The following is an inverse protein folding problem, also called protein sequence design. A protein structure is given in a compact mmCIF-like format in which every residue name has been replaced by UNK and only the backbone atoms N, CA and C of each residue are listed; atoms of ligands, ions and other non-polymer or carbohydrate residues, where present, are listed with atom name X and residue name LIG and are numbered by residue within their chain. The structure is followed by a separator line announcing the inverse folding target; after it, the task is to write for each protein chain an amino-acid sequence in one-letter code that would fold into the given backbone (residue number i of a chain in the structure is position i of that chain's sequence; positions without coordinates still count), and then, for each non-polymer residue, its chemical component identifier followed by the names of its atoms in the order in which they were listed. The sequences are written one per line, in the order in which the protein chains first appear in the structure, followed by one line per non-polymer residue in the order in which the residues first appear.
data_IF_727451392939
#
_entry.id   IF_727451392939
#
_cell.length_a   1.000
_cell.length_b   1.000
_cell.length_c   1.000
_cell.angle_alpha   90.00
_cell.angle_beta   90.00
_cell.angle_gamma   90.00
#
_symmetry.space_group_name_H-M   'P 1'
#
loop_
_entity.id
_entity.type
_entity.pdbx_description
1 polymer ?
#
# COMPACT_ATOMS: atom_id res chain seq x y z
N UNK A 1 42.16 10.42 -61.58
CA UNK A 1 41.70 9.01 -60.76
C UNK A 1 41.68 9.80 -59.31
N UNK A 2 40.28 9.92 -59.24
CA UNK A 2 39.95 10.52 -57.42
C UNK A 2 39.32 8.85 -56.98
N UNK A 3 39.92 8.33 -55.77
CA UNK A 3 39.51 7.35 -54.92
C UNK A 3 38.59 7.91 -54.14
N UNK A 4 37.16 7.96 -54.09
CA UNK A 4 36.08 7.87 -53.05
C UNK A 4 36.20 6.80 -51.59
N UNK A 5 37.07 7.16 -50.62
CA UNK A 5 36.90 6.09 -49.59
C UNK A 5 35.64 6.86 -49.18
N UNK A 6 34.13 5.75 -48.90
CA UNK A 6 33.34 5.93 -48.59
C UNK A 6 33.93 4.97 -46.58
N UNK A 7 33.64 5.61 -45.72
CA UNK A 7 33.31 5.37 -44.39
C UNK A 7 32.42 5.21 -43.98
N UNK A 8 31.89 3.76 -44.14
CA UNK A 8 31.12 3.05 -42.99
C UNK A 8 31.19 3.42 -41.67
N UNK A 9 29.84 4.20 -41.19
CA UNK A 9 29.56 4.46 -39.62
C UNK A 9 28.99 3.59 -39.22
N UNK A 10 30.02 2.77 -38.15
CA UNK A 10 28.64 1.41 -37.58
C UNK A 10 28.65 2.23 -36.43
N UNK A 11 27.50 2.23 -36.47
CA UNK A 11 26.13 2.80 -34.82
C UNK A 11 26.12 1.68 -34.26
N UNK A 12 27.43 1.56 -33.12
CA UNK A 12 26.94 0.60 -31.73
C UNK A 12 25.41 1.45 -31.13
N UNK A 13 24.45 0.57 -31.31
CA UNK A 13 23.14 0.84 -30.57
C UNK A 13 23.36 0.18 -29.18
N UNK A 14 23.98 1.04 -28.36
CA UNK A 14 23.80 0.68 -26.86
C UNK A 14 22.50 0.77 -26.48
N UNK A 15 21.90 -0.45 -26.18
CA UNK A 15 20.96 -0.52 -25.42
C UNK A 15 21.02 -0.65 -24.57
N UNK A 16 20.24 0.24 -23.62
CA UNK A 16 20.02 0.58 -21.92
C UNK A 16 19.65 -0.66 -21.41
N UNK A 17 20.42 -1.10 -20.45
CA UNK A 17 19.92 -2.23 -20.16
C UNK A 17 18.97 -1.75 -19.21
N UNK A 18 17.52 -3.35 -19.31
CA UNK A 18 16.08 -3.26 -19.56
C UNK A 18 16.25 -3.27 -18.43
N UNK A 19 15.43 -2.13 -17.37
CA UNK A 19 15.33 -1.79 -16.24
C UNK A 19 13.93 -2.65 -15.61
N UNK A 20 14.72 -3.89 -14.47
CA UNK A 20 13.48 -5.12 -14.41
C UNK A 20 13.75 -4.39 -12.48
N UNK A 21 12.54 -5.23 -12.29
CA UNK A 21 11.88 -4.69 -11.12
C UNK A 21 11.49 -6.33 -10.59
N UNK A 22 11.28 -6.66 -9.08
CA UNK A 22 10.80 -7.57 -8.88
C UNK A 22 9.49 -7.01 -8.04
N UNK A 23 8.25 -7.49 -8.52
CA UNK A 23 6.80 -7.33 -8.23
C UNK A 23 6.52 -8.23 -7.22
N UNK A 24 5.77 -8.13 -5.84
CA UNK A 24 5.75 -8.59 -5.19
C UNK A 24 4.06 -8.20 -4.89
N UNK A 25 3.27 -9.59 -4.85
CA UNK A 25 1.99 -9.64 -4.84
C UNK A 25 1.72 -10.77 -3.54
N UNK A 26 0.75 -9.82 -2.77
CA UNK A 26 0.33 -10.25 -1.19
C UNK A 26 -1.38 -10.47 -2.16
N UNK A 27 -2.04 -11.46 -1.36
CA UNK A 27 -3.34 -12.51 -1.90
C UNK A 27 -3.75 -12.98 -0.22
N UNK A 28 -5.55 -12.83 -1.00
CA UNK A 28 -6.01 -13.98 -0.04
C UNK A 28 -6.18 -15.24 -0.46
N UNK A 29 -5.52 -15.82 0.34
CA UNK A 29 -5.70 -17.55 0.31
C UNK A 29 -7.30 -17.94 0.83
N UNK A 30 -7.41 -18.00 1.55
CA UNK A 30 -9.19 -18.06 2.06
C UNK A 30 -10.37 -16.94 1.45
N UNK A 31 -11.23 -17.20 1.51
CA UNK A 31 -12.36 -16.53 1.46
C UNK A 31 -12.94 -15.53 2.55
N UNK A 32 -11.77 -16.05 3.55
CA UNK A 32 -12.79 -15.26 5.05
C UNK A 32 -13.98 -15.73 5.27
N UNK A 33 -14.13 -16.20 6.57
CA UNK A 33 -15.39 -16.45 6.67
C UNK A 33 -15.49 -16.26 8.25
N UNK A 34 -17.20 -15.75 8.97
CA UNK A 34 -17.17 -15.14 10.25
C UNK A 34 -17.57 -17.14 10.68
N UNK A 35 -17.14 -18.31 10.19
CA UNK A 35 -17.52 -19.40 10.60
C UNK A 35 -16.16 -20.00 10.84
N UNK A 36 -15.99 -20.92 11.45
CA UNK A 36 -14.45 -21.58 12.11
C UNK A 36 -13.45 -21.56 10.83
N UNK A 37 -12.54 -21.28 10.64
CA UNK A 37 -11.85 -21.71 9.59
C UNK A 37 -11.83 -22.19 8.10
N UNK A 38 -12.77 -21.71 7.44
CA UNK A 38 -12.36 -22.03 6.20
C UNK A 38 -11.38 -22.70 5.11
N UNK A 39 -11.11 -23.78 4.73
CA UNK A 39 -9.88 -24.96 4.08
C UNK A 39 -8.94 -23.55 3.59
N UNK A 40 -7.86 -23.84 3.55
CA UNK A 40 -6.80 -22.71 3.95
C UNK A 40 -6.35 -22.24 2.06
N UNK A 41 -6.81 -22.73 0.99
CA UNK A 41 -6.80 -22.61 0.13
C UNK A 41 -8.43 -22.59 -0.79
N UNK A 42 -9.21 -22.03 -0.20
CA UNK A 42 -10.57 -21.52 -0.55
C UNK A 42 -11.13 -20.62 -1.65
N UNK A 43 -9.64 -19.78 -2.33
CA UNK A 43 -9.18 -18.77 -3.61
C UNK A 43 -8.66 -19.16 -4.58
N UNK A 44 -7.85 -20.13 -4.34
CA UNK A 44 -6.90 -21.27 -5.07
C UNK A 44 -5.49 -20.51 -5.24
N UNK A 45 -5.46 -19.20 -4.60
CA UNK A 45 -4.60 -18.42 -4.59
C UNK A 45 -3.35 -19.41 -3.63
N UNK A 46 -1.79 -19.48 -3.73
CA UNK A 46 -0.75 -19.90 -3.40
C UNK A 46 0.13 -19.33 -2.15
N UNK A 47 -0.39 -17.96 -1.83
CA UNK A 47 0.34 -17.22 -1.10
C UNK A 47 0.84 -16.00 -1.36
N UNK A 48 2.08 -15.53 -1.32
CA UNK A 48 2.48 -14.68 -2.34
C UNK A 48 3.37 -14.84 -3.19
N UNK A 49 3.03 -13.75 -4.15
CA UNK A 49 4.09 -14.38 -5.50
C UNK A 49 4.72 -13.09 -6.05
N UNK A 50 6.02 -13.91 -6.53
CA UNK A 50 7.04 -12.60 -7.13
C UNK A 50 6.94 -12.72 -8.51
N UNK A 51 6.77 -11.73 -9.12
CA UNK A 51 7.18 -12.00 -10.68
C UNK A 51 8.29 -10.67 -11.00
N UNK A 52 8.83 -11.32 -11.73
CA UNK A 52 10.01 -9.98 -12.44
C UNK A 52 9.01 -8.71 -13.35
N UNK A 53 9.03 -7.46 -13.34
CA UNK A 53 8.78 -6.70 -14.14
C UNK A 53 9.38 -5.50 -14.71
N UNK A 54 9.07 -6.16 -16.26
CA UNK A 54 10.05 -4.84 -17.34
C UNK A 54 9.34 -4.06 -17.36
N UNK A 55 9.88 -2.63 -16.79
CA UNK A 55 9.64 -1.53 -16.83
C UNK A 55 9.84 -0.68 -18.34
N UNK A 56 10.43 -1.91 -19.35
CA UNK A 56 10.40 -0.81 -20.34
C UNK A 56 9.49 -1.29 -21.12
N UNK A 57 8.81 -2.51 -21.23
CA UNK A 57 7.45 -3.44 -21.76
C UNK A 57 6.21 -3.58 -21.13
N UNK A 58 6.36 -2.69 -19.89
CA UNK A 58 5.46 -2.64 -19.11
C UNK A 58 4.58 -4.68 -18.62
N UNK A 59 5.60 -5.58 -18.73
CA UNK A 59 5.07 -6.75 -18.79
C UNK A 59 5.52 -7.69 -18.05
N UNK A 60 4.61 -8.43 -17.06
CA UNK A 60 5.34 -8.95 -15.35
C UNK A 60 5.81 -10.77 -16.28
N UNK A 61 6.75 -11.33 -15.76
CA UNK A 61 6.62 -12.39 -15.66
C UNK A 61 6.99 -13.28 -14.62
N UNK A 62 6.43 -14.52 -14.10
CA UNK A 62 6.21 -15.23 -12.98
C UNK A 62 7.86 -16.10 -12.84
N UNK A 63 8.09 -15.49 -11.49
CA UNK A 63 9.77 -16.06 -10.72
C UNK A 63 8.70 -17.33 -9.49
N UNK A 64 8.25 -17.20 -9.01
CA UNK A 64 7.48 -17.68 -7.84
C UNK A 64 6.54 -17.26 -7.21
N UNK A 65 6.51 -18.45 -6.13
CA UNK A 65 5.09 -18.59 -5.12
C UNK A 65 5.65 -19.27 -4.17
N UNK A 66 4.93 -18.48 -3.26
CA UNK A 66 5.47 -18.74 -1.72
C UNK A 66 3.96 -19.20 -0.85
N UNK A 67 4.08 -20.80 -0.85
CA UNK A 67 2.98 -21.65 -0.29
C UNK A 67 2.71 -21.55 1.67
N UNK A 68 2.11 -22.01 2.07
CA UNK A 68 1.69 -22.54 3.37
C UNK A 68 1.45 -21.14 4.29
N UNK A 69 1.45 -19.48 3.69
CA UNK A 69 1.21 -18.53 3.91
C UNK A 69 -0.39 -17.84 4.10
N UNK A 70 -1.13 -18.09 5.35
CA UNK A 70 -2.56 -17.59 5.18
C UNK A 70 -2.67 -16.30 4.61
N UNK A 71 -3.57 -15.87 4.18
CA UNK A 71 -3.68 -14.41 3.80
C UNK A 71 -2.96 -13.26 4.14
N UNK A 72 -1.84 -13.08 2.89
CA UNK A 72 -0.57 -12.52 3.28
C UNK A 72 -0.92 -10.91 2.65
N UNK A 73 -2.12 -10.42 3.56
CA UNK A 73 -2.81 -9.43 3.01
C UNK A 73 -2.32 -7.92 2.38
N UNK A 74 -0.77 -8.04 2.83
CA UNK A 74 -0.47 -6.70 2.77
C UNK A 74 0.91 -6.83 3.13
N UNK A 75 1.79 -6.18 2.19
CA UNK A 75 3.51 -6.48 2.40
C UNK A 75 4.09 -4.67 2.52
N UNK A 76 5.13 -5.05 3.12
CA UNK A 76 6.22 -3.69 2.99
C UNK A 76 7.82 -4.59 2.82
N UNK A 77 8.76 -3.53 2.37
CA UNK A 77 9.98 -4.10 1.89
C UNK A 77 10.95 -3.49 2.49
N UNK A 78 11.81 -3.81 3.31
CA UNK A 78 12.84 -3.32 4.29
C UNK A 78 13.93 -2.52 3.34
N UNK A 79 14.81 -2.01 3.72
CA UNK A 79 15.37 -0.79 2.99
C UNK A 79 16.29 -1.28 2.52
N UNK A 80 16.93 -2.12 3.39
CA UNK A 80 18.19 -3.17 2.62
C UNK A 80 17.90 -4.01 1.08
N UNK A 81 16.51 -4.33 0.84
CA UNK A 81 15.71 -5.01 -0.40
C UNK A 81 15.57 -6.12 -0.59
N UNK A 82 16.19 -7.02 0.53
CA UNK A 82 16.07 -8.32 1.03
C UNK A 82 15.16 -8.58 1.80
N UNK A 83 14.70 -7.81 2.99
CA UNK A 83 13.87 -8.49 3.89
C UNK A 83 12.54 -7.81 3.54
N UNK A 84 11.19 -8.83 3.60
CA UNK A 84 9.67 -8.75 3.60
C UNK A 84 9.02 -9.04 4.53
N UNK A 85 8.06 -7.84 5.03
CA UNK A 85 7.51 -8.40 5.84
C UNK A 85 5.99 -8.46 5.70
N UNK A 86 5.12 -9.01 6.18
CA UNK A 86 4.04 -9.61 5.61
C UNK A 86 2.75 -9.68 6.74
N UNK A 87 1.88 -9.16 6.72
CA UNK A 87 0.84 -9.39 7.30
C UNK A 87 -0.08 -10.76 7.51
N UNK A 88 -0.31 -11.57 8.28
CA UNK A 88 -0.37 -13.07 7.83
C UNK A 88 -1.22 -13.46 9.02
N UNK A 89 -2.59 -14.16 8.17
CA UNK A 89 -3.66 -14.85 9.30
C UNK A 89 -4.41 -13.68 9.60
N UNK A 90 -4.72 -13.04 8.20
CA UNK A 90 -5.57 -12.31 8.27
C UNK A 90 -6.99 -13.00 8.06
N UNK A 91 -8.55 -11.68 7.95
CA UNK A 91 -9.82 -12.11 8.19
C UNK A 91 -10.31 -12.50 9.41
N UNK A 92 -9.51 -12.94 10.64
CA UNK A 92 -10.11 -13.70 11.25
C UNK A 92 -10.66 -12.87 12.79
N UNK A 93 -11.34 -13.43 13.71
CA UNK A 93 -11.73 -12.24 14.96
C UNK A 93 -10.70 -13.11 15.82
N UNK A 94 -9.81 -13.67 15.49
CA UNK A 94 -8.60 -14.67 16.46
C UNK A 94 -7.56 -13.49 16.51
N UNK A 95 -6.67 -13.02 17.04
CA UNK A 95 -5.05 -12.68 17.10
C UNK A 95 -4.61 -13.70 15.59
N UNK A 96 -3.94 -12.55 14.64
CA UNK A 96 -3.32 -12.53 13.85
C UNK A 96 -1.38 -12.80 13.82
N UNK A 97 -0.59 -12.52 12.76
CA UNK A 97 0.55 -12.95 13.04
C UNK A 97 1.33 -11.55 11.92
N UNK A 98 2.51 -11.69 12.01
CA UNK A 98 2.83 -10.78 11.11
C UNK A 98 4.42 -12.00 11.15
N UNK A 99 4.85 -12.13 9.27
CA UNK A 99 5.78 -13.27 9.18
C UNK A 99 7.11 -12.58 8.23
N UNK A 100 8.36 -12.77 8.69
CA UNK A 100 9.40 -11.89 8.08
C UNK A 100 9.86 -13.43 7.01
N UNK A 101 10.28 -12.53 5.60
CA UNK A 101 10.86 -13.69 4.48
C UNK A 101 11.86 -12.50 4.48
N UNK A 102 13.20 -13.08 3.46
CA UNK A 102 13.95 -13.48 2.63
C UNK A 102 13.66 -13.17 1.49
N UNK A 103 14.45 -12.03 0.57
CA UNK A 103 14.07 -12.19 -0.80
C UNK A 103 15.21 -12.52 -1.20
N UNK A 104 15.72 -13.96 -1.70
CA UNK A 104 16.65 -14.39 -2.77
C UNK A 104 16.16 -13.82 -4.15
N UNK A 105 17.66 -12.72 -4.38
CA UNK A 105 17.41 -11.76 -5.11
C UNK A 105 18.04 -12.77 -6.65
N UNK A 106 18.93 -13.77 -6.94
CA UNK A 106 19.13 -14.81 -7.70
C UNK A 106 18.06 -15.70 -8.48
N UNK A 107 17.21 -15.64 -7.31
CA UNK A 107 16.31 -16.46 -8.31
C UNK A 107 14.39 -16.02 -8.00
N UNK A 108 14.40 -14.67 -7.20
CA UNK A 108 12.97 -14.13 -6.68
C UNK A 108 12.82 -15.08 -5.84
N UNK A 109 12.82 -16.02 -5.33
CA UNK A 109 12.17 -16.86 -4.34
C UNK A 109 12.26 -15.35 -2.44
N UNK A 110 11.10 -16.21 -1.62
CA UNK A 110 11.22 -15.28 -0.74
C UNK A 110 11.05 -17.25 0.45
N UNK A 111 11.80 -16.68 0.98
CA UNK A 111 12.52 -17.82 2.07
C UNK A 111 11.95 -17.27 3.79
N UNK A 112 11.17 -18.22 4.25
CA UNK A 112 10.61 -17.85 5.56
C UNK A 112 11.83 -17.83 6.33
N UNK A 113 11.76 -16.56 7.11
CA UNK A 113 12.29 -16.57 8.43
C UNK A 113 11.69 -16.64 9.28
N UNK A 114 10.76 -16.14 10.62
CA UNK A 114 10.07 -16.63 11.39
C UNK A 114 8.54 -15.37 11.15
N UNK A 115 7.78 -15.93 12.31
CA UNK A 115 6.93 -15.58 12.43
C UNK A 115 6.26 -14.91 13.75
N UNK A 116 5.49 -14.02 14.16
CA UNK A 116 5.38 -13.35 15.49
C UNK A 116 3.82 -12.84 15.69
N UNK A 117 3.36 -13.34 16.64
CA UNK A 117 2.03 -12.68 17.04
C UNK A 117 1.52 -11.77 16.81
N UNK A 118 0.34 -10.98 15.62
CA UNK A 118 0.40 -9.34 15.57
C UNK A 118 0.37 -8.84 16.80
N UNK A 119 -0.12 -9.18 18.02
CA UNK A 119 -0.90 -8.01 18.84
C UNK A 119 -2.81 -8.00 18.96
N UNK A 120 -3.15 -8.62 18.06
CA UNK A 120 -4.54 -7.89 17.55
C UNK A 120 -4.97 -8.82 16.27
N UNK A 121 -6.06 -8.91 16.20
CA UNK A 121 -6.97 -9.40 15.07
C UNK A 121 -6.87 -8.68 14.38
N UNK A 122 -7.04 -9.68 12.77
CA UNK A 122 -6.83 -9.27 11.50
C UNK A 122 -5.82 -8.07 11.28
N UNK A 123 -4.69 -8.13 11.18
CA UNK A 123 -3.39 -7.44 10.50
C UNK A 123 -3.76 -7.69 9.25
N UNK A 124 -3.74 -5.74 9.25
CA UNK A 124 -4.19 -5.72 7.46
C UNK A 124 -3.01 -4.45 6.80
N UNK A 125 -2.53 -4.10 7.84
CA UNK A 125 -1.10 -3.29 6.77
C UNK A 125 0.12 -3.30 7.49
N UNK A 126 1.37 -3.50 6.96
CA UNK A 126 2.99 -3.42 7.55
C UNK A 126 3.45 -2.30 6.93
N UNK A 127 4.51 -1.61 8.09
CA UNK A 127 5.55 -0.70 7.44
C UNK A 127 6.80 -0.52 7.88
N UNK A 128 7.60 -0.46 7.18
CA UNK A 128 9.00 -0.89 7.58
C UNK A 128 9.21 0.50 7.89
N UNK A 129 10.29 0.54 9.10
CA UNK A 129 10.67 1.66 9.31
C UNK A 129 12.53 1.91 8.57
N UNK A 130 12.54 3.07 8.04
CA UNK A 130 13.80 3.86 7.12
C UNK A 130 15.57 2.75 7.90
N UNK A 131 15.35 2.54 9.02
CA UNK A 131 16.51 1.96 9.44
C UNK A 131 16.91 0.24 9.24
N UNK A 132 15.50 0.02 9.09
CA UNK A 132 15.31 -1.64 8.96
C UNK A 132 15.14 -2.00 10.28
N UNK A 133 15.16 -1.44 11.64
CA UNK A 133 15.35 -2.13 12.50
C UNK A 133 13.92 -2.57 13.83
N UNK A 134 13.02 -1.75 12.73
CA UNK A 134 11.48 -1.64 13.07
C UNK A 134 10.37 -1.51 11.86
N UNK A 135 9.22 -2.77 12.59
CA UNK A 135 8.78 -2.63 11.58
C UNK A 135 7.15 -2.44 12.72
N UNK A 136 6.11 -1.68 11.65
CA UNK A 136 5.07 -1.05 12.31
C UNK A 136 3.59 -2.48 12.15
N UNK A 137 2.82 -2.69 12.35
CA UNK A 137 1.32 -3.44 11.82
C UNK A 137 0.47 -2.89 12.59
N UNK A 138 -0.69 -2.41 11.35
CA UNK A 138 -1.70 -2.05 11.81
C UNK A 138 -3.26 -3.74 11.86
N UNK A 139 -3.79 -3.57 13.16
CA UNK A 139 -4.81 -4.77 13.37
C UNK A 139 -6.28 -4.32 13.51
N UNK A 140 -6.58 -4.44 11.97
CA UNK A 140 -8.31 -3.69 11.96
C UNK A 140 -9.02 -4.20 13.21
N UNK A 141 -9.53 -5.81 13.17
CA UNK A 141 -10.72 -6.38 13.87
C UNK A 141 -10.15 -5.68 15.50
N UNK A 142 -8.74 -6.11 15.37
CA UNK A 142 -8.26 -5.96 16.71
C UNK A 142 -8.28 -4.50 17.93
N UNK A 143 -8.50 -3.26 16.82
CA UNK A 143 -8.13 -2.16 17.06
C UNK A 143 -6.80 -1.46 17.52
N UNK A 144 -5.80 -2.30 17.24
CA UNK A 144 -4.65 -1.96 17.72
C UNK A 144 -3.54 -1.69 16.73
N UNK A 145 -2.42 -0.94 17.04
CA UNK A 145 -1.03 -1.08 16.45
C UNK A 145 -0.04 -1.29 17.16
N UNK A 146 1.11 -2.69 16.19
CA UNK A 146 1.89 -3.38 17.16
C UNK A 146 3.25 -2.74 16.30
N UNK A 147 4.43 -2.81 17.12
CA UNK A 147 6.00 -2.19 16.57
C UNK A 147 6.93 -3.51 17.30
N UNK A 148 6.95 -4.15 16.29
CA UNK A 148 8.53 -5.07 16.02
C UNK A 148 9.63 -4.53 15.97
N UNK A 149 11.04 -4.67 17.02
CA UNK A 149 12.23 -4.89 16.67
C UNK A 149 12.65 -5.73 15.51
N UNK A 150 13.65 -5.71 14.65
CA UNK A 150 14.41 -6.59 13.93
C UNK A 150 15.60 -6.76 14.54
N UNK A 151 15.40 -8.29 14.27
CA UNK A 151 16.75 -8.86 15.14
C UNK A 151 17.80 -9.09 13.85
N UNK A 152 18.87 -10.11 14.13
CA UNK A 152 19.88 -10.79 12.82
C UNK A 152 19.23 -10.97 11.78
N UNK A 153 20.09 -11.48 10.40
CA UNK A 153 18.74 -11.39 9.39
C UNK A 153 17.58 -11.01 8.96
N UNK A 154 16.58 -10.14 9.77
CA UNK A 154 15.55 -9.19 9.09
C UNK A 154 14.52 -10.51 10.18
N UNK A 155 14.86 -11.50 11.37
CA UNK A 155 13.82 -11.49 12.03
C UNK A 155 12.97 -10.90 13.08
N UNK A 156 12.00 -10.72 12.68
CA UNK A 156 10.88 -10.46 13.82
C UNK A 156 11.38 -10.96 15.28
N UNK A 157 11.27 -9.77 16.60
CA UNK A 157 11.19 -10.40 17.54
C UNK A 157 9.99 -10.08 18.31
N UNK A 158 9.69 -10.48 19.44
CA UNK A 158 7.92 -10.11 19.93
C UNK A 158 8.32 -8.54 20.10
N UNK A 159 6.70 -7.75 19.95
CA UNK A 159 6.61 -6.39 19.91
C UNK A 159 7.12 -5.84 21.23
N UNK A 160 7.49 -4.82 20.45
CA UNK A 160 7.73 -3.78 21.90
C UNK A 160 6.85 -3.07 22.74
N UNK A 161 5.90 -2.77 21.80
CA UNK A 161 4.84 -1.79 22.10
C UNK A 161 3.48 -2.53 21.20
N UNK A 162 2.62 -2.38 22.22
CA UNK A 162 1.42 -2.72 21.65
C UNK A 162 0.04 -1.66 22.03
N UNK A 163 -0.36 -0.31 21.29
CA UNK A 163 -1.78 0.48 21.85
C UNK A 163 -2.90 -0.05 20.76
N UNK A 164 -3.63 -0.30 21.74
CA UNK A 164 -5.17 -0.41 21.73
C UNK A 164 -5.93 0.76 22.31
N UNK A 165 -6.73 0.51 21.04
CA UNK A 165 -7.80 2.24 20.56
C UNK A 165 -9.10 1.42 21.05
N UNK A 166 -10.48 2.12 21.76
CA UNK A 166 -11.36 1.96 22.25
C UNK A 166 -12.45 2.52 21.65
N UNK A 167 -12.36 3.62 20.90
CA UNK A 167 -13.54 4.24 20.38
C UNK A 167 -14.44 3.88 19.19
N UNK A 168 -15.62 4.68 19.20
CA UNK A 168 -16.25 4.38 18.27
C UNK A 168 -16.97 5.47 17.09
N UNK A 169 -17.33 5.19 16.35
CA UNK A 169 -18.41 6.57 15.13
C UNK A 169 -19.35 6.19 14.83
N UNK A 170 -20.50 6.99 13.63
CA UNK A 170 -21.46 6.86 13.43
C UNK A 170 -22.39 5.66 12.80
N UNK A 171 -21.46 5.21 12.09
CA UNK A 171 -22.09 3.95 11.14
C UNK A 171 -21.77 2.53 11.95
N UNK A 172 -22.93 2.20 12.76
CA UNK A 172 -22.77 0.95 13.88
C UNK A 172 -22.08 -0.07 12.66
N UNK A 173 -22.42 -0.15 11.80
CA UNK A 173 -22.11 -1.72 11.21
C UNK A 173 -20.53 -2.01 10.69
N UNK A 174 -20.00 -0.16 10.93
CA UNK A 174 -18.22 -0.41 9.99
C UNK A 174 -17.55 0.25 11.39
N UNK A 175 -18.39 0.97 12.27
CA UNK A 175 -17.22 2.14 13.37
C UNK A 175 -18.14 1.72 14.67
N UNK A 176 -18.11 0.42 14.98
CA UNK A 176 -19.04 0.16 16.44
C UNK A 176 -17.92 0.43 17.79
N UNK A 177 -16.65 -0.15 16.85
CA UNK A 177 -15.39 0.33 17.35
C UNK A 177 -14.19 0.47 17.18
N UNK A 178 -13.39 1.16 17.74
CA UNK A 178 -11.46 0.93 16.51
C UNK A 178 -11.68 0.21 15.52
N UNK A 179 -10.88 0.54 14.20
CA UNK A 179 -10.38 -0.42 13.33
C UNK A 179 -9.27 0.70 13.25
N UNK A 180 -7.74 -0.17 13.64
CA UNK A 180 -7.16 0.52 12.95
C UNK A 180 -6.62 0.01 11.47
N UNK A 181 -6.53 1.13 10.41
CA UNK A 181 -6.62 0.18 9.29
C UNK A 181 -5.25 -0.04 8.55
N UNK A 182 -4.54 1.35 8.75
CA UNK A 182 -2.68 1.61 8.30
C UNK A 182 -2.27 2.41 9.55
N UNK A 183 -1.11 2.19 9.06
CA UNK A 183 0.27 2.43 9.79
C UNK A 183 1.45 3.01 9.02
N UNK A 184 1.35 4.34 9.02
CA UNK A 184 2.48 5.21 8.03
C UNK A 184 3.31 5.99 8.32
N UNK A 185 4.83 6.02 8.80
CA UNK A 185 5.64 6.83 8.88
C UNK A 185 5.56 7.90 8.30
N UNK A 186 5.87 8.84 8.99
CA UNK A 186 6.20 10.41 8.13
C UNK A 186 7.53 10.33 7.13
N UNK A 187 7.90 11.21 5.83
CA UNK A 187 9.04 11.07 5.50
C UNK A 187 10.39 11.34 6.02
N UNK A 188 10.26 12.22 7.02
CA UNK A 188 11.63 12.06 7.86
C UNK A 188 11.51 11.12 8.66
N UNK A 189 10.55 9.97 8.70
CA UNK A 189 10.40 8.58 10.09
C UNK A 189 10.57 9.16 11.42
N UNK A 190 10.33 10.20 11.81
CA UNK A 190 9.79 10.58 13.12
C UNK A 190 8.80 10.51 13.72
N UNK A 191 7.81 10.33 12.78
CA UNK A 191 6.33 10.31 13.47
C UNK A 191 5.86 8.87 12.90
N UNK A 192 4.50 8.05 13.33
CA UNK A 192 3.54 7.58 13.38
C UNK A 192 2.44 7.49 12.46
N UNK A 193 1.81 7.64 11.83
CA UNK A 193 0.47 7.77 11.64
C UNK A 193 -0.28 6.84 11.94
N UNK A 194 -1.46 6.08 12.72
CA UNK A 194 -2.72 5.26 12.63
C UNK A 194 -3.35 5.75 12.03
N UNK A 195 -4.29 5.36 11.14
CA UNK A 195 -5.48 5.83 10.53
C UNK A 195 -6.83 4.83 11.15
N UNK A 196 -7.75 5.55 12.18
CA UNK A 196 -8.37 4.32 12.49
C UNK A 196 -9.79 4.71 12.03
N UNK A 197 -10.37 3.70 11.22
CA UNK A 197 -11.41 3.92 10.25
C UNK A 197 -12.66 3.77 11.42
N UNK A 198 -12.06 2.97 12.40
CA UNK A 198 -13.87 2.92 13.65
C UNK A 198 -13.98 3.87 14.65
N UNK A 199 -13.03 4.81 14.43
CA UNK A 199 -13.09 6.05 15.35
C UNK A 199 -13.05 7.26 14.54
N UNK A 200 -13.03 7.41 13.27
CA UNK A 200 -12.79 8.47 12.36
C UNK A 200 -11.94 9.77 12.99
N UNK A 201 -10.65 8.94 13.25
CA UNK A 201 -9.46 9.36 13.92
C UNK A 201 -8.09 9.12 13.14
N UNK A 202 -6.71 10.27 13.28
CA UNK A 202 -5.77 9.78 13.04
C UNK A 202 -5.15 9.86 14.04
N UNK A 203 -4.42 8.40 14.62
CA UNK A 203 -3.77 8.61 16.33
C UNK A 203 -1.91 9.29 15.47
N UNK A 204 -1.18 9.69 15.95
CA UNK A 204 -0.23 10.26 16.23
C UNK A 204 0.79 10.27 17.03
N UNK A 205 2.12 9.16 16.99
CA UNK A 205 2.82 8.90 17.48
C UNK A 205 4.10 9.73 17.10
N UNK A 206 5.02 10.02 18.25
CA UNK A 206 6.56 10.33 18.06
C UNK A 206 7.06 8.82 17.97
N UNK A 207 7.96 9.02 17.10
CA UNK A 207 8.89 7.34 16.77
C UNK A 207 10.65 7.73 16.82
N UNK A 208 10.76 7.36 17.96
CA UNK A 208 12.65 7.48 18.49
C UNK A 208 12.83 5.86 17.97
N UNK A 209 14.29 5.79 17.29
CA UNK A 209 14.39 4.15 16.78
C UNK A 209 15.38 4.00 17.44
N UNK A 210 15.96 4.60 18.68
CA UNK A 210 17.10 4.62 19.49
C UNK A 210 16.60 3.92 20.78
N UNK A 211 15.38 3.97 21.34
CA UNK A 211 14.81 3.87 22.51
C UNK A 211 14.18 2.22 22.36
N UNK A 212 14.06 1.35 23.55
CA UNK A 212 13.29 -0.25 23.54
C UNK A 212 11.76 0.04 23.22
N UNK A 213 11.29 1.45 23.58
CA UNK A 213 9.76 1.92 23.29
C UNK A 213 10.02 2.64 22.10
N UNK A 214 10.06 2.35 20.94
CA UNK A 214 10.12 3.65 20.39
C UNK A 214 8.81 4.74 19.95
N UNK A 215 8.07 4.04 20.50
CA UNK A 215 6.65 5.15 20.59
C UNK A 215 6.48 5.77 21.22
N UNK A 216 5.59 7.21 21.18
CA UNK A 216 5.33 8.07 22.40
C UNK A 216 3.94 8.77 21.66
N UNK A 217 2.93 8.71 21.89
CA UNK A 217 1.42 9.28 21.35
C UNK A 217 1.66 10.91 22.16
N UNK A 218 1.19 11.43 20.70
CA UNK A 218 1.60 13.07 21.41
C UNK A 218 0.04 13.34 20.97
N UNK A 219 -0.75 12.98 19.54
CA UNK A 219 -2.05 13.78 19.15
C UNK A 219 -2.88 12.33 18.85
N UNK A 220 -4.25 12.93 18.94
CA UNK A 220 -4.96 12.33 18.42
C UNK A 220 -6.37 13.73 17.03
N UNK A 221 -6.39 13.34 15.95
CA UNK A 221 -7.56 13.92 15.08
C UNK A 221 -8.30 13.57 14.39
N UNK A 222 -9.43 14.31 14.87
CA UNK A 222 -10.45 13.56 14.59
C UNK A 222 -10.70 13.78 12.24
N UNK A 223 -11.28 12.90 12.35
CA UNK A 223 -11.72 13.30 10.78
C UNK A 223 -13.41 13.10 10.60
N UNK A 224 -14.12 13.31 9.49
CA UNK A 224 -15.19 13.86 9.47
C UNK A 224 -16.18 12.94 9.75
N UNK A 225 -17.04 13.16 11.16
CA UNK A 225 -17.66 11.52 11.10
C UNK A 225 -18.60 10.87 10.45
N UNK A 226 -18.17 9.59 10.34
CA UNK A 226 -18.88 8.53 8.93
C UNK A 226 -17.74 8.12 7.99
N UNK A 227 -16.88 8.80 8.16
CA UNK A 227 -15.93 9.43 6.74
C UNK A 227 -14.82 7.81 6.59
N UNK A 228 -14.24 7.43 7.65
CA UNK A 228 -13.65 5.99 7.76
C UNK A 228 -12.05 6.13 7.42
N UNK A 229 -10.80 6.75 7.94
CA UNK A 229 -10.11 7.17 7.65
C UNK A 229 -9.14 5.39 7.58
N UNK A 230 -8.50 5.65 6.48
CA UNK A 230 -7.81 4.13 5.68
C UNK A 230 -6.40 3.99 5.47
N UNK A 231 -5.98 4.56 4.60
CA UNK A 231 -4.72 4.82 3.62
C UNK A 231 -4.29 6.02 3.59
N UNK A 232 -3.19 6.39 4.18
CA UNK A 232 -2.60 7.79 4.03
C UNK A 232 -1.20 7.89 2.91
N UNK A 233 -0.92 8.39 2.10
CA UNK A 233 0.03 8.90 1.17
C UNK A 233 0.74 10.09 1.67
N UNK A 234 2.24 10.53 1.89
CA UNK A 234 2.42 11.84 1.96
C UNK A 234 2.94 11.91 0.17
N UNK A 235 3.53 13.36 0.05
CA UNK A 235 4.28 13.97 -1.02
C UNK A 235 5.55 14.16 -1.33
N UNK A 236 6.01 13.52 -2.45
CA UNK A 236 7.68 13.73 -2.05
C UNK A 236 8.71 14.73 -1.15
N UNK A 237 7.49 15.90 -1.48
CA UNK A 237 8.75 17.17 -0.85
C UNK A 237 8.12 17.13 0.57
N UNK A 238 7.70 16.82 1.50
CA UNK A 238 7.48 16.12 2.99
C UNK A 238 6.46 16.94 3.20
N UNK A 239 5.91 18.10 2.76
CA UNK A 239 4.94 19.36 3.25
C UNK A 239 3.76 19.05 3.21
N UNK A 240 3.21 17.87 2.20
CA UNK A 240 1.33 17.35 2.58
C UNK A 240 1.42 16.03 2.83
N UNK A 241 0.04 15.43 3.12
CA UNK A 241 -0.08 13.97 3.59
C UNK A 241 -1.90 14.26 2.85
N UNK A 242 -1.58 13.25 2.38
CA UNK A 242 -3.49 12.77 1.31
C UNK A 242 -3.89 11.93 2.25
N UNK A 243 -5.51 11.51 2.92
CA UNK A 243 -5.71 10.51 4.05
C UNK A 243 -7.17 10.08 2.73
N UNK A 244 -6.97 8.65 2.38
CA UNK A 244 -8.11 8.64 1.61
C UNK A 244 -9.06 8.06 2.94
N UNK A 245 -10.32 8.49 2.67
CA UNK A 245 -11.82 8.16 2.93
C UNK A 245 -12.41 7.23 3.09
N UNK A 246 -12.38 5.66 3.47
CA UNK A 246 -13.59 5.26 2.84
C UNK A 246 -14.59 4.94 2.51
N UNK A 247 -15.38 5.83 3.63
CA UNK A 247 -17.12 4.98 3.93
C UNK A 247 -17.50 6.69 3.28
N UNK A 248 -16.63 8.10 3.86
CA UNK A 248 -16.74 9.16 3.06
C UNK A 248 -16.29 9.40 1.92
N UNK A 249 -16.15 7.99 1.17
CA UNK A 249 -15.43 8.24 -0.62
C UNK A 249 -15.01 9.83 -0.94
N UNK A 250 -13.95 10.25 -0.13
CA UNK A 250 -13.60 11.27 -0.07
C UNK A 250 -11.92 11.15 -0.17
N UNK A 251 -10.96 12.50 -0.42
CA UNK A 251 -9.79 12.38 0.39
C UNK A 251 -9.07 13.80 0.93
N UNK A 252 -9.18 13.53 2.14
CA UNK A 252 -8.53 14.88 3.08
C UNK A 252 -6.93 15.10 3.17
N UNK A 253 -6.48 16.77 2.30
CA UNK A 253 -5.43 17.04 2.61
C UNK A 253 -4.49 17.67 3.36
N UNK A 254 -3.95 17.39 4.08
CA UNK A 254 -3.47 17.98 5.30
C UNK A 254 -2.14 18.40 5.11
N UNK A 255 -1.66 19.48 5.29
CA UNK A 255 -0.31 20.23 5.26
C UNK A 255 0.49 19.29 6.30
N UNK A 256 1.75 18.84 6.40
CA UNK A 256 2.04 18.10 7.71
C UNK A 256 3.61 19.25 8.00
N UNK A 257 3.72 19.55 9.43
CA UNK A 257 4.98 19.85 10.02
C UNK A 257 5.92 18.83 10.68
N UNK A 258 6.61 18.74 9.70
CA UNK A 258 7.60 17.90 9.80
C UNK A 258 8.79 17.65 11.27
N UNK A 259 8.69 16.84 11.88
CA UNK A 259 9.42 16.45 13.02
C UNK A 259 8.49 16.95 14.42
N UNK A 260 7.40 17.44 14.39
CA UNK A 260 6.41 18.42 15.06
C UNK A 260 4.95 16.92 15.09
N UNK A 261 4.96 15.97 13.77
CA UNK A 261 4.07 15.14 14.32
C UNK A 261 2.21 15.84 13.32
N UNK A 262 1.96 16.90 14.07
CA UNK A 262 1.02 17.63 13.24
C UNK A 262 0.48 17.82 11.83
N UNK A 263 -0.58 17.95 11.98
CA UNK A 263 -1.20 18.12 10.86
C UNK A 263 -2.40 18.62 10.64
N UNK A 264 -2.69 19.85 9.65
CA UNK A 264 -3.74 20.79 9.62
C UNK A 264 -4.06 20.30 8.14
N UNK A 265 -5.09 20.11 8.72
CA UNK A 265 -6.79 20.28 7.29
C UNK A 265 -6.63 21.30 6.55
N UNK A 266 -6.27 21.36 5.26
CA UNK A 266 -6.23 22.11 4.13
C UNK A 266 -7.79 21.86 3.32
N UNK A 267 -7.70 20.99 2.48
CA UNK A 267 -9.00 20.70 1.78
C UNK A 267 -9.72 18.86 2.64
N UNK A 268 -11.23 19.08 1.60
CA UNK A 268 -11.96 18.30 2.04
C UNK A 268 -12.08 17.81 0.41
N UNK A 269 -12.02 16.38 -0.51
CA UNK A 269 -12.54 16.60 -1.39
C UNK A 269 -12.92 15.38 -2.01
N UNK A 270 -14.12 15.35 -2.93
CA UNK A 270 -14.34 13.96 -3.56
C UNK A 270 -13.76 12.97 -4.19
N UNK A 271 -13.49 12.00 -3.70
CA UNK A 271 -13.03 11.04 -5.07
C UNK A 271 -13.90 9.84 -5.71
N UNK A 272 -15.22 10.74 -5.41
CA UNK A 272 -15.69 9.96 -6.70
C UNK A 272 -17.00 10.98 -7.72
N UNK A 273 -17.07 10.86 -8.85
CA UNK A 273 -18.02 11.81 -9.85
C UNK A 273 -19.07 12.39 -8.73
N UNK A 274 -19.45 13.49 -9.13
CA UNK A 274 -20.55 14.08 -8.34
C UNK A 274 -22.04 13.30 -8.61
N UNK A 275 -21.85 12.45 -9.34
CA UNK A 275 -23.33 11.65 -10.15
C UNK A 275 -23.46 10.17 -9.15
N UNK A 276 -22.40 9.77 -8.67
CA UNK A 276 -21.86 8.44 -7.74
C UNK A 276 -22.82 8.87 -5.94
N UNK A 277 -23.55 7.94 -6.09
CA UNK A 277 -24.35 7.50 -4.63
C UNK A 277 -23.44 6.50 -3.76
N UNK A 278 -23.41 6.31 -2.44
CA UNK A 278 -22.87 5.97 -1.87
C UNK A 278 -23.70 4.82 -1.70
N UNK A 279 -23.52 3.68 -0.50
CA UNK A 279 -22.37 3.60 -0.12
C UNK A 279 -21.23 3.93 -0.61
N UNK A 280 -19.92 4.69 0.27
CA UNK A 280 -18.39 4.36 -0.85
C UNK A 280 -17.34 3.56 -0.12
N UNK A 281 -16.37 3.50 -1.19
CA UNK A 281 -15.49 2.21 -0.22
C UNK A 281 -14.29 2.53 -1.21
N UNK A 282 -13.62 3.89 -0.77
CA UNK A 282 -12.89 4.20 -1.52
C UNK A 282 -11.33 3.23 -0.89
N UNK A 283 -10.45 3.22 -1.35
CA UNK A 283 -9.54 2.13 -1.24
C UNK A 283 -8.29 2.15 -0.65
N UNK A 284 -7.03 2.13 -2.01
CA UNK A 284 -5.75 2.38 -1.65
C UNK A 284 -5.40 3.90 -2.43
N UNK A 285 -4.46 4.62 -2.30
CA UNK A 285 -4.07 6.22 -2.27
C UNK A 285 -2.48 5.92 -2.45
N UNK A 286 -2.11 7.16 -3.82
CA UNK A 286 -0.96 6.48 -4.20
C UNK A 286 -0.06 8.03 -4.71
N UNK A 287 0.61 8.98 -3.84
CA UNK A 287 1.29 10.22 -5.30
C UNK A 287 2.23 9.91 -6.02
N UNK A 288 2.13 10.27 -7.29
CA UNK A 288 3.70 10.22 -8.36
C UNK A 288 4.76 10.85 -8.02
N UNK A 289 5.28 9.96 -8.48
CA UNK A 289 7.02 10.05 -7.87
C UNK A 289 7.13 11.26 -8.06
N UNK A 290 6.96 12.04 -8.91
CA UNK A 290 7.34 13.34 -8.90
C UNK A 290 6.77 14.72 -8.39
N UNK A 291 5.21 14.52 -7.66
CA UNK A 291 4.36 14.64 -6.62
C UNK A 291 3.27 15.39 -7.59
N UNK A 292 3.32 15.39 -9.16
CA UNK A 292 2.32 16.11 -9.48
C UNK A 292 0.83 15.36 -9.60
N UNK A 293 0.67 14.70 -9.29
CA UNK A 293 -0.31 13.52 -9.49
C UNK A 293 -0.42 13.23 -8.29
N UNK A 294 -2.19 13.19 -7.51
CA UNK A 294 -2.52 11.61 -6.56
C UNK A 294 -3.28 10.50 -7.61
N UNK A 295 -3.63 9.66 -7.02
CA UNK A 295 -3.88 7.91 -7.65
C UNK A 295 -5.47 7.85 -6.61
N UNK A 296 -6.18 7.59 -6.54
CA UNK A 296 -7.23 7.17 -5.76
C UNK A 296 -7.76 5.48 -6.36
N UNK A 297 -7.94 4.70 -6.01
CA UNK A 297 -8.73 3.34 -5.85
C UNK A 297 -10.34 3.15 -5.77
N UNK A 298 -11.67 3.21 -5.97
CA UNK A 298 -12.74 2.81 -5.48
C UNK A 298 -13.42 1.91 -5.92
N UNK A 299 -13.58 0.91 -4.85
CA UNK A 299 -14.18 -0.25 -5.22
C UNK A 299 -15.68 -0.72 -5.05
N UNK A 300 -16.55 -1.54 -5.32
CA UNK A 300 -17.72 -2.16 -5.21
C UNK A 300 -18.43 -1.16 -6.90
N UNK A 301 -19.70 -0.94 -6.82
CA UNK A 301 -20.24 -0.42 -8.34
C UNK A 301 -19.68 0.59 -9.17
N UNK A 302 -18.33 1.46 -8.43
CA UNK A 302 -17.84 2.09 -9.37
C UNK A 302 -16.43 1.69 -9.99
N UNK A 303 -15.56 0.39 -9.46
CA UNK A 303 -14.35 0.00 -9.49
C UNK A 303 -13.52 0.76 -10.55
N UNK A 304 -13.36 2.04 -9.82
CA UNK A 304 -12.55 2.87 -10.84
C UNK A 304 -11.64 3.39 -9.87
N UNK A 305 -10.53 4.28 -10.91
CA UNK A 305 -9.43 5.05 -10.11
C UNK A 305 -9.53 6.53 -10.18
N UNK A 306 -9.88 7.70 -9.57
CA UNK A 306 -9.72 8.69 -9.35
C UNK A 306 -8.52 9.14 -9.40
N UNK A 307 -8.47 10.61 -10.00
CA UNK A 307 -7.36 11.06 -10.92
C UNK A 307 -7.05 12.41 -10.63
N UNK A 308 -5.85 12.87 -9.18
CA UNK A 308 -6.14 14.49 -9.06
C UNK A 308 -4.66 15.09 -9.12
N UNK A 309 -4.64 16.20 -9.83
CA UNK A 309 -3.70 17.00 -9.85
C UNK A 309 -3.54 17.74 -8.51
N UNK A 310 -1.95 17.60 -8.34
CA UNK A 310 -1.90 18.40 -7.16
C UNK A 310 -1.25 19.75 -7.50
N UNK A 311 -1.86 20.88 -6.58
CA UNK A 311 -1.47 22.41 -6.84
C UNK A 311 0.28 21.72 -5.38
N UNK A 312 1.46 22.23 -6.49
CA UNK A 312 2.90 21.97 -5.41
C UNK A 312 3.07 23.01 -4.79
N UNK A 313 2.39 24.10 -4.65
CA UNK A 313 3.02 24.95 -3.66
C UNK A 313 2.00 25.12 -2.65
N UNK A 314 0.34 25.20 -2.51
CA UNK A 314 -0.62 24.33 -1.62
C UNK A 314 -0.76 23.28 -1.04
N UNK A 315 -0.52 22.14 -2.03
CA UNK A 315 -0.66 20.87 -1.84
C UNK A 315 -2.12 20.45 -2.15
N UNK A 316 -2.83 21.28 -2.37
CA UNK A 316 -4.46 20.88 -2.97
C UNK A 316 -4.52 20.05 -3.90
N UNK A 317 -5.77 19.45 -4.38
CA UNK A 317 -6.17 18.95 -5.33
C UNK A 317 -7.16 19.01 -6.27
N UNK A 318 -6.96 18.97 -7.41
CA UNK A 318 -8.16 18.93 -8.54
C UNK A 318 -8.49 17.80 -8.86
N UNK A 319 -9.96 17.28 -9.18
CA UNK A 319 -9.89 16.21 -9.89
C UNK A 319 -9.89 16.22 -11.39
N UNK A 320 -8.81 15.37 -12.10
CA UNK A 320 -8.36 15.86 -13.53
C UNK A 320 -9.34 14.74 -14.62
N UNK A 321 -9.47 13.56 -13.74
CA UNK A 321 -10.26 12.27 -14.15
C UNK A 321 -10.86 11.03 -13.77
N UNK A 322 -11.23 9.66 -14.35
CA UNK A 322 -11.81 9.22 -13.80
C UNK A 322 -11.14 7.94 -14.88
N UNK A 323 -11.34 6.67 -14.24
CA UNK A 323 -11.09 5.77 -15.36
C UNK A 323 -11.48 4.57 -14.94
N UNK A 324 -12.05 3.38 -15.37
CA UNK A 324 -12.08 2.42 -14.93
C UNK A 324 -11.07 1.25 -14.62
N UNK A 325 -11.28 0.86 -13.42
CA UNK A 325 -10.55 -0.46 -13.22
C UNK A 325 -9.91 -1.66 -13.76
N UNK A 326 -10.86 -1.72 -14.99
CA UNK A 326 -11.16 -2.60 -15.59
C UNK A 326 -11.36 -3.74 -15.00
N UNK A 327 -11.94 -4.23 -13.42
CA UNK A 327 -11.99 -5.30 -12.89
C UNK A 327 -12.64 -5.24 -12.05
N UNK A 328 -13.09 -6.10 -10.68
CA UNK A 328 -13.87 -5.99 -10.11
C UNK A 328 -12.99 -5.83 -8.26
N UNK A 329 -13.37 -4.64 -7.31
CA UNK A 329 -12.90 -4.48 -6.25
C UNK A 329 -11.26 -4.33 -6.31
N UNK A 330 -11.13 -3.26 -6.97
CA UNK A 330 -9.58 -2.78 -7.22
C UNK A 330 -9.06 -2.62 -5.72
N UNK A 331 -8.52 -3.04 -5.10
CA UNK A 331 -8.37 -2.82 -3.71
C UNK A 331 -6.98 -2.32 -3.59
N UNK A 332 -6.23 -2.42 -4.37
CA UNK A 332 -4.98 -1.59 -3.93
C UNK A 332 -4.21 -1.90 -5.08
N UNK A 333 -3.47 -1.04 -5.40
CA UNK A 333 -2.24 -0.39 -7.00
C UNK A 333 -1.02 -0.07 -6.50
N UNK A 334 -0.71 0.23 -7.55
CA UNK A 334 0.94 0.93 -7.20
C UNK A 334 1.51 1.21 -8.64
N UNK A 335 2.44 2.13 -8.12
CA UNK A 335 3.14 3.00 -8.96
C UNK A 335 4.53 2.49 -9.55
N UNK A 336 4.72 1.71 -10.80
CA UNK A 336 6.08 1.52 -10.49
C UNK A 336 7.55 2.46 -10.69
N UNK A 337 8.35 1.96 -10.52
CA UNK A 337 9.52 2.65 -9.76
C UNK A 337 9.79 4.26 -10.93
N UNK A 338 9.56 3.78 -12.18
CA UNK A 338 10.17 4.65 -13.70
C UNK A 338 8.91 5.62 -13.49
N UNK A 339 7.78 5.59 -12.36
CA UNK A 339 6.74 6.53 -12.87
C UNK A 339 6.06 6.03 -14.35
N UNK A 340 5.95 5.17 -14.84
CA UNK A 340 5.31 5.05 -16.64
C UNK A 340 4.18 4.10 -16.15
N UNK A 341 4.06 3.02 -15.16
CA UNK A 341 2.83 2.50 -15.18
C UNK A 341 2.39 2.27 -14.05
N UNK A 342 0.67 2.07 -13.98
CA UNK A 342 0.13 2.01 -12.71
C UNK A 342 -0.77 0.82 -13.13
N UNK A 343 -0.31 -0.44 -11.86
CA UNK A 343 -0.96 -1.56 -11.81
C UNK A 343 -1.65 -1.70 -10.39
N UNK A 344 -3.03 -2.24 -10.94
CA UNK A 344 -4.14 -2.33 -10.02
C UNK A 344 -4.53 -3.81 -9.68
N UNK A 345 -4.44 -4.10 -8.43
CA UNK A 345 -4.97 -5.38 -8.37
C UNK A 345 -6.43 -5.32 -7.69
N UNK A 346 -7.18 -5.91 -8.80
CA UNK A 346 -8.55 -6.22 -8.67
C UNK A 346 -8.75 -7.34 -7.96
N UNK A 347 -9.34 -7.46 -6.45
CA UNK A 347 -9.34 -8.71 -5.79
C UNK A 347 -10.64 -9.46 -6.40
N UNK A 348 -11.26 -9.31 -6.89
CA UNK A 348 -12.82 -10.07 -6.79
C UNK A 348 -12.65 -10.33 -8.13
N UNK A 349 -12.09 -10.06 -9.64
CA UNK A 349 -11.92 -10.48 -11.04
C UNK A 349 -10.63 -11.08 -10.65
N UNK A 350 -9.84 -11.30 -9.87
CA UNK A 350 -8.26 -12.30 -9.82
C UNK A 350 -7.51 -11.73 -10.83
N UNK A 351 -6.58 -10.59 -10.74
CA UNK A 351 -6.10 -10.03 -11.71
C UNK A 351 -5.52 -8.70 -11.10
N UNK A 352 -4.57 -8.73 -12.09
CA UNK A 352 -3.81 -7.51 -11.67
C UNK A 352 -3.63 -6.69 -13.06
N UNK A 353 -4.15 -5.65 -13.50
CA UNK A 353 -4.66 -4.70 -14.64
C UNK A 353 -3.66 -3.75 -14.89
N UNK A 354 -2.80 -3.49 -16.20
CA UNK A 354 -1.50 -2.58 -15.93
C UNK A 354 -2.21 -1.84 -17.17
N UNK A 355 -1.76 -0.31 -16.43
CA UNK A 355 -2.31 1.38 -17.02
C UNK A 355 -0.74 1.75 -17.48
N UNK A 356 -0.79 2.54 -18.73
CA UNK A 356 0.48 3.29 -18.87
C UNK A 356 0.27 4.84 -18.52
N UNK A 357 0.96 5.44 -17.56
CA UNK A 357 0.40 6.55 -17.55
C UNK A 357 1.30 8.07 -18.26
N UNK A 358 0.47 8.61 -18.44
CA UNK A 358 0.80 9.84 -19.09
C UNK A 358 1.49 10.79 -18.21
N UNK A 359 2.91 10.71 -18.13
CA UNK A 359 3.29 11.54 -17.16
C UNK A 359 3.43 13.24 -17.39
N UNK A 360 2.84 13.80 -18.41
CA UNK A 360 2.16 15.25 -18.61
C UNK A 360 1.05 15.66 -18.37
N UNK A 361 -0.05 14.51 -18.07
CA UNK A 361 -1.45 15.16 -17.69
C UNK A 361 -1.66 14.35 -16.48
N UNK A 362 -0.91 13.44 -16.51
CA UNK A 362 -1.33 11.94 -15.17
C UNK A 362 -2.47 11.41 -15.59
N UNK A 363 -2.97 11.39 -16.51
CA UNK A 363 -4.16 10.42 -16.92
C UNK A 363 -3.40 9.21 -17.48
N UNK A 364 -4.53 8.16 -17.26
CA UNK A 364 -3.82 6.50 -17.42
C UNK A 364 -4.56 6.04 -18.37
N UNK A 365 -4.09 4.74 -19.34
CA UNK A 365 -4.92 4.08 -20.08
C UNK A 365 -4.68 2.93 -20.43
N UNK A 366 -5.04 2.14 -20.67
CA UNK A 366 -5.04 0.57 -20.38
C UNK A 366 -3.94 0.04 -21.58
N UNK A 367 -2.96 -1.02 -21.04
CA UNK A 367 -1.91 -1.64 -21.99
C UNK A 367 -2.17 -2.77 -22.45
N UNK A 368 -3.73 -3.51 -22.18
CA UNK A 368 -3.92 -4.43 -22.47
C UNK A 368 -3.35 -5.55 -21.61
N UNK A 369 -2.35 -5.44 -20.88
CA UNK A 369 -1.48 -6.66 -20.13
C UNK A 369 -2.29 -6.46 -18.90
N UNK A 370 -2.35 -7.69 -18.48
CA UNK A 370 -3.44 -8.72 -17.50
C UNK A 370 -2.29 -9.76 -16.56
N UNK A 371 -2.27 -9.29 -15.29
CA UNK A 371 -2.02 -11.14 -14.73
C UNK A 371 -2.78 -11.48 -13.96
N UNK A 372 -3.14 -12.46 -14.66
CA UNK A 372 -4.45 -13.89 -13.37
C UNK A 372 -3.70 -14.02 -12.57
N UNK A 373 -3.68 -13.83 -11.15
CA UNK A 373 -3.73 -13.92 -10.11
C UNK A 373 -4.84 -13.69 -8.62
N UNK A 374 -5.26 -14.97 -8.32
CA UNK A 374 -6.28 -15.14 -7.13
C UNK A 374 -5.85 -14.45 -6.12
N UNK A 375 -6.84 -13.58 -5.99
CA UNK A 375 -7.43 -12.30 -5.11
C UNK A 375 -6.49 -11.59 -4.58
N UNK A 376 -5.90 -10.99 -5.78
CA UNK A 376 -4.97 -9.82 -5.05
C UNK A 376 -5.10 -9.01 -3.96
N UNK A 377 -4.26 -8.44 -3.02
CA UNK A 377 -4.84 -7.70 -2.19
C UNK A 377 -3.39 -6.39 -2.04
N UNK A 378 -2.24 -6.98 -2.32
CA UNK A 378 -1.18 -5.79 -2.11
C UNK A 378 -0.05 -5.85 -2.89
N UNK A 379 0.08 -4.92 -3.41
CA UNK A 379 1.25 -4.30 -5.06
C UNK A 379 2.16 -4.03 -4.29
N UNK A 380 3.78 -4.39 -3.98
CA UNK A 380 5.09 -4.16 -3.88
C UNK A 380 6.21 -4.01 -4.60
N UNK A 381 6.82 -3.00 -5.19
CA UNK A 381 7.45 -3.25 -5.78
C UNK A 381 9.21 -3.19 -5.54
N UNK A 382 10.23 -3.19 -5.88
CA UNK A 382 11.62 -3.58 -5.41
C UNK A 382 12.60 -3.62 -6.51
N UNK A 383 13.68 -3.01 -6.60
CA UNK A 383 14.91 -2.94 -7.74
C UNK A 383 16.15 -4.43 -7.16
#
# INVERSE_FOLDING_TARGET
MRILLSLLGIFFITTAPAQSYYLLVGTYTNKGSNTPAPPADSTGSKGIYVYRWDASTGHASLLSHTEGVVNPSYLDIAPDKHHVYAATDTRTQTEGSITAFRLDRATGRLEYINKQPSGGANPVYVAVHRSGRWVALANYTGGSLSVFPTGAGGALLPYAQNFRHTGHSIIPARQEKSHVHSVVFSPDHRNLYAQDLGEDSIHIFQFNSATPQPLQSIEKIATTPGSGPRHMAFHPNGRYAYLVEELGGSVDVYRQYPGMGHLQLLQHIAAHADTAKGPFRSADIHVSADGRFLYVTNRERESNITIFGIDEDKGTLRTIGYTQALGIEPRNFTIDPTGGYLLVANQDSNEVVVFKINKTTGLISPTGERIKIPSPTCLKMVD
#
